data_IF_894546925988
#
_entry.id   IF_894546925988
#
_cell.length_a   1.000
_cell.length_b   1.000
_cell.length_c   1.000
_cell.angle_alpha   90.00
_cell.angle_beta   90.00
_cell.angle_gamma   90.00
#
_symmetry.space_group_name_H-M   'P 1'
#
loop_
_entity.id
_entity.type
_entity.pdbx_description
1 polymer ?
#
# COMPACT_ATOMS: atom_id res chain seq x y z
N UNK A 1 -15.80 -36.86 8.76
CA UNK A 1 -14.76 -35.38 9.64
C UNK A 1 -13.42 -35.74 9.37
N UNK A 2 -12.63 -35.40 8.19
CA UNK A 2 -11.15 -35.06 8.00
C UNK A 2 -10.59 -34.32 8.32
N UNK A 3 -9.82 -34.19 9.56
CA UNK A 3 -8.79 -33.12 9.87
C UNK A 3 -7.58 -33.81 9.01
N UNK A 4 -7.10 -33.17 7.86
CA UNK A 4 -6.09 -33.20 7.07
C UNK A 4 -5.46 -31.69 6.85
N UNK A 5 -5.07 -31.14 8.51
CA UNK A 5 -4.51 -29.82 8.26
C UNK A 5 -3.21 -30.35 7.62
N UNK A 6 -2.79 -30.19 6.45
CA UNK A 6 -1.04 -30.06 5.93
C UNK A 6 -0.39 -28.66 6.06
N UNK A 7 0.32 -28.78 7.18
CA UNK A 7 1.13 -27.43 7.46
C UNK A 7 2.04 -27.78 6.50
N UNK A 8 2.11 -27.01 5.72
CA UNK A 8 3.30 -26.37 4.87
C UNK A 8 4.43 -25.91 5.96
N UNK A 9 5.58 -27.04 5.94
CA UNK A 9 6.39 -26.89 6.58
C UNK A 9 7.40 -25.46 5.65
N UNK A 10 6.87 -24.22 5.67
CA UNK A 10 8.11 -23.47 5.33
C UNK A 10 9.25 -23.06 5.42
N UNK A 11 10.00 -24.07 4.31
CA UNK A 11 11.50 -23.51 4.75
C UNK A 11 11.74 -22.47 5.45
N UNK A 12 12.41 -22.06 6.02
CA UNK A 12 12.56 -20.92 6.22
C UNK A 12 13.47 -20.06 5.17
N UNK A 13 12.60 -19.29 3.93
CA UNK A 13 12.75 -19.16 2.90
C UNK A 13 13.39 -17.55 3.42
N UNK A 14 13.92 -16.70 4.34
CA UNK A 14 14.53 -16.06 4.83
C UNK A 14 13.47 -14.67 4.50
N UNK A 15 12.95 -14.69 4.45
CA UNK A 15 11.69 -13.93 4.49
C UNK A 15 11.71 -12.67 6.07
N UNK A 16 12.29 -11.71 5.45
CA UNK A 16 12.03 -10.57 6.60
C UNK A 16 10.79 -9.61 6.51
N UNK A 17 10.23 -9.82 7.73
CA UNK A 17 9.30 -8.71 8.19
C UNK A 17 9.84 -7.87 8.75
N UNK A 18 10.36 -6.93 7.80
CA UNK A 18 10.83 -5.64 7.88
C UNK A 18 9.96 -4.88 8.44
N UNK A 19 9.72 -4.00 9.64
CA UNK A 19 8.32 -3.25 10.47
C UNK A 19 8.18 -1.96 9.00
N UNK A 20 8.71 -2.15 8.06
CA UNK A 20 8.65 -0.79 6.79
C UNK A 20 7.05 -1.41 6.00
N UNK A 21 6.29 -0.43 6.48
CA UNK A 21 5.17 -0.70 5.26
C UNK A 21 5.14 -0.26 4.26
N UNK A 22 4.50 -1.03 3.33
CA UNK A 22 4.23 -0.71 1.47
C UNK A 22 4.58 0.62 1.36
N UNK A 23 3.76 1.31 2.02
CA UNK A 23 3.68 2.82 1.69
C UNK A 23 4.89 3.42 2.01
N UNK A 24 5.91 3.45 2.27
CA UNK A 24 7.13 3.44 3.03
C UNK A 24 8.13 3.06 1.90
N UNK A 25 7.60 1.39 1.19
CA UNK A 25 8.77 0.91 0.38
C UNK A 25 8.31 1.87 -0.60
N UNK A 26 7.10 2.15 -0.93
CA UNK A 26 7.15 3.43 -2.28
C UNK A 26 7.30 4.18 -2.45
N UNK A 27 7.21 5.50 -1.28
CA UNK A 27 7.82 6.40 -1.10
C UNK A 27 9.40 6.44 -1.23
N UNK A 28 9.95 5.36 -0.91
CA UNK A 28 11.73 5.15 -0.97
C UNK A 28 11.39 5.15 -2.49
N UNK A 29 10.99 4.40 -2.98
CA UNK A 29 11.44 4.13 -4.29
C UNK A 29 10.34 5.32 -5.91
N UNK A 30 9.61 6.37 -4.92
CA UNK A 30 9.55 7.38 -5.56
C UNK A 30 8.61 6.74 -6.55
N UNK A 31 7.78 5.56 -6.27
CA UNK A 31 6.62 5.58 -7.07
C UNK A 31 5.28 5.68 -6.36
N UNK A 32 5.29 5.66 -5.44
CA UNK A 32 4.03 6.04 -4.56
C UNK A 32 3.21 7.47 -5.61
N UNK A 33 3.52 8.76 -5.49
CA UNK A 33 2.85 9.54 -6.27
C UNK A 33 2.20 9.24 -7.37
N UNK A 34 2.01 8.28 -7.80
CA UNK A 34 1.35 7.47 -9.00
C UNK A 34 0.43 6.15 -8.65
N UNK A 35 0.49 6.09 -7.11
CA UNK A 35 -0.71 5.07 -6.61
C UNK A 35 -1.70 5.48 -5.81
N UNK A 36 -2.56 5.31 -5.81
CA UNK A 36 -3.86 5.39 -5.10
C UNK A 36 -3.43 4.52 -3.82
N UNK A 37 -4.01 5.57 -2.74
CA UNK A 37 -3.33 4.93 -1.54
C UNK A 37 -1.92 4.42 -0.94
N UNK A 38 -1.01 4.47 -1.85
CA UNK A 38 0.41 3.96 -1.80
C UNK A 38 0.54 3.05 -2.63
N UNK A 39 -0.31 1.89 -2.64
CA UNK A 39 -0.16 1.01 -3.27
C UNK A 39 -0.88 0.45 -4.60
N UNK A 40 -2.09 1.31 -4.84
CA UNK A 40 -3.01 0.21 -5.74
C UNK A 40 -2.98 1.31 -7.27
N UNK A 41 -2.68 0.60 -8.22
CA UNK A 41 -3.26 1.30 -9.44
C UNK A 41 -4.67 1.32 -9.78
N UNK A 42 -5.27 2.17 -9.90
CA UNK A 42 -6.85 2.65 -10.40
C UNK A 42 -6.74 2.92 -11.92
N UNK A 43 -7.81 2.42 -12.84
CA UNK A 43 -8.46 2.78 -14.01
C UNK A 43 -8.45 4.91 -13.73
N UNK A 44 -8.56 5.50 -15.15
CA UNK A 44 -9.36 6.20 -14.76
C UNK A 44 -10.72 6.11 -14.71
N UNK A 45 -11.70 5.12 -14.75
CA UNK A 45 -12.97 4.90 -14.23
C UNK A 45 -13.26 4.84 -13.20
N UNK A 46 -12.16 4.25 -12.72
CA UNK A 46 -12.18 3.77 -11.17
C UNK A 46 -11.65 5.10 -10.27
N UNK A 47 -11.17 5.82 -10.67
CA UNK A 47 -10.98 7.15 -10.65
C UNK A 47 -11.94 8.06 -10.43
N UNK A 48 -12.36 8.12 -11.89
CA UNK A 48 -13.81 9.30 -11.75
C UNK A 48 -14.87 8.69 -10.68
N UNK A 49 -15.23 7.17 -10.34
CA UNK A 49 -15.76 6.91 -9.55
C UNK A 49 -15.60 7.30 -8.23
N UNK A 50 -14.19 7.26 -7.75
CA UNK A 50 -14.18 7.51 -6.93
C UNK A 50 -14.04 8.99 -6.14
N UNK A 51 -13.99 10.15 -7.19
CA UNK A 51 -14.06 11.51 -7.29
C UNK A 51 -15.84 11.69 -6.88
N UNK A 52 -16.60 11.03 -7.93
CA UNK A 52 -17.56 11.17 -7.88
C UNK A 52 -18.40 11.23 -6.22
N UNK A 53 -17.86 10.05 -5.67
CA UNK A 53 -18.45 9.57 -5.05
C UNK A 53 -18.13 10.55 -3.69
N UNK A 54 -16.98 11.11 -3.40
CA UNK A 54 -16.53 12.14 -2.62
C UNK A 54 -17.14 13.48 -2.46
N UNK A 55 -17.28 13.74 -3.79
CA UNK A 55 -18.15 14.80 -4.23
C UNK A 55 -20.23 15.18 -3.58
N UNK A 56 -20.33 14.01 -3.82
CA UNK A 56 -22.02 13.61 -3.80
C UNK A 56 -22.27 13.32 -2.20
N UNK A 57 -21.22 13.21 -1.33
CA UNK A 57 -21.64 12.31 -0.14
C UNK A 57 -22.84 11.58 0.21
N UNK A 58 -22.63 10.58 -0.92
CA UNK A 58 -23.41 9.22 -1.16
C UNK A 58 -23.44 8.60 -0.25
N UNK A 59 -24.53 8.37 1.05
CA UNK A 59 -24.91 7.68 2.09
C UNK A 59 -24.98 6.21 1.99
N UNK A 60 -25.55 5.79 0.57
CA UNK A 60 -26.13 4.80 0.31
C UNK A 60 -25.35 3.19 -0.09
N UNK A 61 -23.99 3.42 -0.15
CA UNK A 61 -23.31 2.40 -0.60
C UNK A 61 -23.39 1.16 0.18
N UNK A 62 -23.66 0.15 -0.29
CA UNK A 62 -23.62 -1.44 0.72
C UNK A 62 -22.02 -1.94 1.38
N UNK A 63 -22.38 -2.41 2.48
CA UNK A 63 -21.46 -2.71 3.22
C UNK A 63 -20.37 -3.85 2.64
N UNK A 64 -19.56 -3.59 1.56
CA UNK A 64 -18.30 -4.42 1.18
C UNK A 64 -17.28 -3.78 1.25
N UNK A 65 -15.99 -4.77 1.13
CA UNK A 65 -14.59 -4.76 1.18
C UNK A 65 -13.65 -4.98 -0.32
N UNK A 66 -14.94 -5.72 -0.96
CA UNK A 66 -14.50 -5.78 -2.40
C UNK A 66 -15.14 -4.96 -3.23
N UNK A 67 -14.51 -4.43 -4.35
CA UNK A 67 -14.93 -3.43 -5.20
C UNK A 67 -16.16 -4.34 -5.82
N UNK A 68 -17.47 -3.25 -5.85
CA UNK A 68 -18.59 -3.53 -6.67
C UNK A 68 -19.35 -2.21 -7.34
N UNK A 69 -18.17 -1.74 -8.33
CA UNK A 69 -18.34 -0.59 -9.16
C UNK A 69 -19.44 -0.94 -10.22
N UNK A 70 -19.15 0.49 -11.34
CA UNK A 70 -20.15 0.28 -12.45
C UNK A 70 -19.48 -0.37 -13.42
N UNK A 71 -18.46 -0.66 -13.36
CA UNK A 71 -18.42 -2.20 -14.35
C UNK A 71 -18.42 -3.38 -13.73
N UNK A 72 -19.47 -3.67 -12.58
CA UNK A 72 -19.35 -5.07 -11.98
C UNK A 72 -20.53 -5.63 -12.67
N UNK A 73 -20.45 -7.33 -13.19
CA UNK A 73 -19.10 -8.04 -13.06
C UNK A 73 -17.74 -8.25 -13.79
N UNK A 74 -18.06 -7.03 -14.36
CA UNK A 74 -17.09 -7.21 -15.40
C UNK A 74 -15.06 -7.25 -15.28
N UNK A 75 -15.74 -6.07 -13.80
CA UNK A 75 -14.22 -6.04 -13.12
C UNK A 75 -13.52 -7.46 -11.91
N UNK A 76 -14.49 -8.14 -11.79
CA UNK A 76 -14.26 -9.50 -10.97
C UNK A 76 -13.27 -10.69 -11.98
N UNK A 77 -12.59 -11.30 -11.53
CA UNK A 77 -12.38 -12.77 -11.88
C UNK A 77 -13.20 -13.91 -12.01
N UNK A 78 -14.03 -14.01 -12.89
CA UNK A 78 -15.03 -14.96 -13.05
C UNK A 78 -15.15 -16.15 -13.25
N UNK A 79 -13.88 -16.87 -13.92
CA UNK A 79 -13.25 -17.70 -14.24
C UNK A 79 -11.59 -18.20 -13.72
N UNK A 80 -11.42 -17.80 -12.50
CA UNK A 80 -10.10 -17.64 -11.94
C UNK A 80 -9.22 -16.99 -12.83
N UNK A 81 -8.11 -16.53 -11.72
CA UNK A 81 -7.14 -15.66 -12.05
C UNK A 81 -6.04 -16.00 -12.99
N UNK A 82 -5.73 -16.02 -14.05
CA UNK A 82 -4.92 -16.28 -15.20
C UNK A 82 -3.63 -15.22 -14.52
N UNK A 83 -2.13 -15.69 -14.30
CA UNK A 83 -0.90 -15.26 -13.96
C UNK A 83 -0.08 -15.98 -14.81
N UNK A 84 0.97 -14.62 -14.86
CA UNK A 84 2.51 -15.19 -15.70
C UNK A 84 3.74 -14.49 -15.07
N UNK A 85 4.92 -15.01 -15.30
CA UNK A 85 5.76 -14.63 -14.56
C UNK A 85 6.96 -13.46 -15.77
N UNK A 86 7.61 -12.86 -15.30
CA UNK A 86 8.22 -12.01 -16.32
C UNK A 86 9.55 -11.35 -15.76
N UNK A 87 10.52 -11.71 -15.54
CA UNK A 87 11.97 -11.56 -15.27
C UNK A 87 11.53 -11.24 -13.44
N UNK A 88 11.24 -12.57 -12.96
CA UNK A 88 11.06 -12.62 -11.68
C UNK A 88 12.34 -13.72 -10.91
N UNK A 89 13.00 -13.14 -9.69
CA UNK A 89 13.55 -14.43 -9.24
C UNK A 89 13.07 -16.11 -9.15
N UNK A 90 13.11 -17.07 -8.71
CA UNK A 90 12.45 -18.38 -8.44
C UNK A 90 12.28 -18.38 -7.18
N UNK A 91 12.57 -17.56 -5.68
CA UNK A 91 12.63 -16.89 -4.79
C UNK A 91 11.50 -16.43 -4.60
N UNK A 92 10.87 -15.44 -5.83
CA UNK A 92 9.86 -14.64 -6.18
C UNK A 92 8.80 -15.48 -6.48
N UNK A 93 8.66 -16.20 -7.72
CA UNK A 93 7.50 -16.93 -8.05
C UNK A 93 7.04 -18.18 -7.13
N UNK A 94 8.05 -18.65 -6.38
CA UNK A 94 7.68 -19.49 -5.02
C UNK A 94 6.53 -18.37 -3.91
N UNK A 95 7.34 -17.75 -3.68
CA UNK A 95 6.38 -16.97 -2.39
C UNK A 95 4.98 -16.12 -3.02
N UNK A 96 5.00 -15.59 -4.57
CA UNK A 96 3.78 -14.95 -5.16
C UNK A 96 3.02 -16.76 -4.97
N UNK A 97 3.65 -17.72 -5.33
CA UNK A 97 2.76 -19.22 -5.68
C UNK A 97 2.18 -19.72 -4.28
N UNK A 98 2.97 -19.37 -2.86
CA UNK A 98 2.28 -19.60 -1.83
C UNK A 98 1.47 -18.67 -1.61
N UNK A 99 0.92 -17.32 -1.81
CA UNK A 99 0.69 -16.53 -1.74
C UNK A 99 -0.98 -16.75 -2.12
N UNK A 100 -0.89 -16.83 -3.65
CA UNK A 100 -1.84 -17.34 -4.58
C UNK A 100 -2.47 -18.84 -4.37
N UNK A 101 -1.72 -19.51 -3.42
CA UNK A 101 -2.26 -20.80 -3.24
C UNK A 101 -2.87 -21.09 -1.55
N UNK A 102 -3.26 -20.20 -0.72
CA UNK A 102 -3.20 -19.20 0.54
C UNK A 102 -4.89 -18.90 -0.16
N UNK A 103 -4.99 -17.95 -0.91
CA UNK A 103 -6.72 -17.07 -1.40
C UNK A 103 -7.02 -18.57 -2.44
N UNK A 104 -6.43 -19.80 -2.67
CA UNK A 104 -7.28 -20.72 -3.69
C UNK A 104 -7.60 -21.61 -2.37
N UNK A 105 -6.92 -22.24 -1.82
CA UNK A 105 -7.25 -23.25 -0.26
C UNK A 105 -8.77 -22.20 0.53
N UNK A 106 -8.31 -20.91 0.85
CA UNK A 106 -9.78 -20.36 1.43
C UNK A 106 -10.72 -19.77 0.67
N UNK A 107 -10.92 -20.01 -0.23
CA UNK A 107 -12.05 -19.66 -1.44
C UNK A 107 -12.17 -20.48 -2.51
N UNK A 108 -12.94 -19.83 -3.10
CA UNK A 108 -13.36 -20.50 -4.18
C UNK A 108 -12.74 -20.15 -5.69
N UNK A 109 -11.78 -18.68 -5.26
CA UNK A 109 -10.86 -18.29 -6.33
C UNK A 109 -9.41 -19.53 -6.85
N UNK A 110 -9.15 -19.87 -8.03
CA UNK A 110 -8.08 -20.63 -8.60
C UNK A 110 -7.76 -19.61 -9.36
N UNK A 111 -6.33 -19.70 -8.72
CA UNK A 111 -5.23 -18.96 -9.66
C UNK A 111 -3.90 -20.10 -10.85
N UNK A 112 -4.17 -19.40 -12.14
CA UNK A 112 -3.42 -20.58 -13.10
C UNK A 112 -2.70 -19.71 -13.56
N UNK A 113 -0.96 -20.26 -13.81
CA UNK A 113 -0.12 -19.81 -14.81
C UNK A 113 -0.39 -20.31 -15.69
N UNK A 114 -0.60 -18.72 -17.11
CA UNK A 114 -0.95 -18.92 -18.42
C UNK A 114 -0.34 -17.72 -18.89
N UNK A 115 0.69 -18.11 -19.71
CA UNK A 115 1.41 -16.64 -20.33
C UNK A 115 0.70 -16.42 -21.80
N UNK A 116 -0.49 -17.22 -22.07
CA UNK A 116 -0.84 -16.91 -23.60
C UNK A 116 -2.39 -16.10 -22.83
N UNK A 117 -2.74 -16.26 -22.21
CA UNK A 117 -3.76 -15.93 -21.45
C UNK A 117 -4.16 -13.78 -21.79
N UNK A 118 -5.10 -13.18 -22.60
CA UNK A 118 -4.70 -12.07 -22.34
C UNK A 118 -5.12 -11.47 -21.37
N UNK A 119 -6.60 -12.19 -20.94
CA UNK A 119 -6.49 -11.10 -19.58
C UNK A 119 -6.11 -12.15 -17.94
N UNK A 120 -5.10 -11.42 -18.10
CA UNK A 120 -3.93 -12.19 -16.75
C UNK A 120 -2.96 -10.99 -15.97
N UNK A 121 -2.91 -11.29 -15.01
CA UNK A 121 -1.46 -10.86 -14.25
C UNK A 121 -0.41 -11.49 -14.59
N UNK A 122 0.30 -10.10 -14.89
CA UNK A 122 1.77 -10.56 -15.30
C UNK A 122 2.65 -10.11 -13.85
N UNK A 123 3.13 -10.96 -13.27
CA UNK A 123 4.09 -11.00 -11.62
C UNK A 123 5.80 -10.48 -12.18
N UNK A 124 6.15 -9.39 -11.84
CA UNK A 124 7.03 -8.35 -12.31
C UNK A 124 8.08 -8.23 -10.83
N UNK A 125 9.88 -8.10 -11.28
CA UNK A 125 10.11 -7.51 -10.29
C UNK A 125 9.69 -5.57 -10.92
N UNK A 126 10.01 -4.73 -10.01
CA UNK A 126 9.84 -3.41 -10.36
C UNK A 126 9.99 -2.51 -9.24
N UNK A 127 10.44 -1.10 -9.07
CA UNK A 127 10.32 -0.27 -8.10
C UNK A 127 8.97 -0.35 -7.07
N UNK A 128 8.92 -0.61 -5.70
CA UNK A 128 8.26 -0.86 -5.12
C UNK A 128 6.99 -1.97 -5.06
N UNK A 129 5.68 -2.27 -4.53
CA UNK A 129 4.86 -2.74 -3.64
C UNK A 129 3.39 -2.77 -4.62
N UNK A 130 2.80 -3.02 -5.57
CA UNK A 130 1.57 -2.36 -6.39
C UNK A 130 0.32 -3.53 -6.73
N UNK A 131 -0.39 -3.60 -7.08
CA UNK A 131 -1.28 -4.12 -8.17
C UNK A 131 -2.54 -3.16 -8.23
N UNK A 132 -3.04 -3.25 -9.47
CA UNK A 132 -4.66 -2.97 -10.01
C UNK A 132 -5.53 -3.60 -9.23
N UNK A 133 -6.65 -2.78 -8.42
CA UNK A 133 -7.60 -2.99 -7.88
C UNK A 133 -8.87 -3.71 -9.08
N UNK A 134 -8.68 -5.25 -8.95
CA UNK A 134 -9.90 -5.84 -9.29
C UNK A 134 -8.90 -6.31 -10.88
N UNK A 135 -9.84 -6.87 -11.30
CA UNK A 135 -9.65 -6.97 -12.97
C UNK A 135 -10.08 -6.40 -14.22
N UNK A 136 -8.75 -5.67 -15.20
CA UNK A 136 -8.86 -4.53 -15.87
C UNK A 136 -9.49 -4.76 -16.98
N UNK A 137 -9.50 -6.30 -17.98
CA UNK A 137 -9.91 -6.66 -19.02
C UNK A 137 -8.80 -6.77 -19.97
N UNK A 138 -7.33 -7.07 -19.66
CA UNK A 138 -6.45 -6.80 -20.15
C UNK A 138 -5.27 -7.43 -19.50
N UNK A 139 -3.90 -7.55 -19.56
CA UNK A 139 -2.55 -7.86 -19.39
C UNK A 139 -2.45 -6.79 -18.04
N UNK A 140 -2.31 -6.97 -16.70
CA UNK A 140 -2.33 -6.21 -15.69
C UNK A 140 -0.94 -6.30 -14.82
N UNK A 141 -0.33 -5.34 -14.66
CA UNK A 141 0.79 -6.09 -13.78
C UNK A 141 0.86 -6.05 -12.56
N UNK A 142 1.79 -6.81 -12.08
CA UNK A 142 1.75 -6.92 -10.14
C UNK A 142 3.23 -6.88 -9.80
N UNK A 143 3.67 -5.65 -8.87
CA UNK A 143 4.99 -5.93 -8.71
C UNK A 143 5.40 -6.81 -6.99
N UNK A 144 6.20 -7.01 -7.22
CA UNK A 144 6.73 -7.87 -5.94
C UNK A 144 8.05 -6.52 -5.45
N UNK A 145 8.11 -6.03 -5.92
CA UNK A 145 9.24 -5.18 -5.10
C UNK A 145 10.43 -5.73 -6.17
N UNK A 146 11.73 -4.39 -5.87
CA UNK A 146 12.88 -5.00 -5.98
C UNK A 146 14.07 -4.97 -5.30
N UNK A 147 13.66 -5.42 -4.19
CA UNK A 147 14.67 -5.91 -2.84
C UNK A 147 15.01 -7.02 -3.20
N UNK A 148 16.21 -7.60 -2.65
CA UNK A 148 17.00 -8.66 -2.75
C UNK A 148 16.51 -10.03 -2.33
N UNK A 149 15.61 -9.85 -1.37
CA UNK A 149 14.48 -10.75 -0.62
C UNK A 149 13.16 -10.09 -0.92
N UNK A 150 12.22 -11.23 -1.35
CA UNK A 150 10.99 -11.74 -1.36
C UNK A 150 9.83 -10.75 -0.01
N UNK A 151 9.47 -10.05 -0.12
CA UNK A 151 8.69 -9.30 1.12
C UNK A 151 7.17 -9.50 0.58
N UNK A 152 6.94 -10.63 2.44
CA UNK A 152 5.46 -10.83 2.47
C UNK A 152 4.68 -9.86 1.95
N UNK A 153 5.01 -8.74 2.44
CA UNK A 153 3.86 -7.46 2.21
C UNK A 153 3.90 -7.34 0.77
N UNK A 154 4.32 -7.19 -0.13
CA UNK A 154 4.19 -7.43 -1.76
C UNK A 154 3.79 -8.17 -1.78
N UNK A 155 3.24 -9.56 -1.92
CA UNK A 155 2.67 -10.93 -1.80
C UNK A 155 1.03 -10.56 -1.23
N UNK A 156 0.89 -9.98 0.07
CA UNK A 156 -0.52 -9.70 -0.04
C UNK A 156 -1.28 -8.66 -0.45
N UNK A 157 -0.54 -8.05 -1.79
CA UNK A 157 -1.14 -6.75 -2.72
C UNK A 157 -2.53 -8.29 -3.20
N UNK A 158 -2.55 -9.23 -3.33
CA UNK A 158 -3.18 -10.49 -4.12
C UNK A 158 -4.63 -9.69 -3.80
N UNK A 159 -4.51 -9.13 -2.69
CA UNK A 159 -6.09 -8.60 -2.04
C UNK A 159 -6.38 -7.69 -3.64
N UNK A 160 -5.71 -6.71 -3.62
CA UNK A 160 -6.12 -5.64 -4.71
C UNK A 160 -6.28 -6.34 -5.82
N UNK A 161 -5.42 -7.16 -6.74
CA UNK A 161 -6.25 -7.90 -7.73
C UNK A 161 -6.93 -8.60 -8.08
N UNK A 162 -7.02 -8.89 -6.69
CA UNK A 162 -8.94 -9.85 -6.37
C UNK A 162 -10.07 -8.90 -6.25
N UNK A 163 -9.71 -7.72 -5.74
CA UNK A 163 -10.72 -6.83 -6.08
C UNK A 163 -10.74 -5.86 -4.45
N UNK A 164 -9.69 -5.54 -3.55
CA UNK A 164 -10.06 -5.54 -2.65
C UNK A 164 -9.54 -4.24 -2.40
N UNK A 165 -10.13 -3.06 -1.98
CA UNK A 165 -9.09 -1.52 -1.37
C UNK A 165 -8.82 -1.68 -0.18
N UNK A 166 -8.48 -1.14 0.67
CA UNK A 166 -7.90 -0.82 2.44
C UNK A 166 -8.92 -0.63 3.10
N UNK A 167 -9.33 -1.22 3.90
CA UNK A 167 -9.75 -1.23 5.20
C UNK A 167 -10.33 0.23 5.94
N UNK A 168 -9.12 0.50 6.20
CA UNK A 168 -9.61 2.28 6.99
C UNK A 168 -10.16 3.42 5.12
N UNK A 169 -10.46 3.07 4.42
CA UNK A 169 -11.28 3.55 3.45
C UNK A 169 -12.17 2.98 3.07
N UNK A 170 -12.79 2.30 3.56
CA UNK A 170 -14.17 2.36 3.86
C UNK A 170 -15.34 3.59 4.37
N UNK A 171 -16.59 3.54 4.03
CA UNK A 171 -17.82 4.45 4.03
C UNK A 171 -17.72 4.67 5.31
N UNK A 172 -17.98 3.56 6.18
CA UNK A 172 -18.57 3.63 7.39
C UNK A 172 -17.36 3.28 8.58
N UNK A 173 -16.02 3.41 8.45
CA UNK A 173 -14.76 3.47 8.86
C UNK A 173 -14.47 4.50 10.10
N UNK A 174 -15.65 5.41 10.09
CA UNK A 174 -15.78 6.32 11.42
C UNK A 174 -16.63 5.82 12.42
N UNK A 175 -17.04 5.01 11.50
CA UNK A 175 -18.23 4.38 13.39
C UNK A 175 -16.99 3.02 14.11
N UNK A 176 -16.05 2.77 13.22
CA UNK A 176 -14.95 1.80 14.15
C UNK A 176 -13.65 2.61 14.25
N UNK A 177 -13.07 3.61 13.69
CA UNK A 177 -11.98 4.12 13.55
C UNK A 177 -11.86 5.76 14.03
N UNK A 178 -11.02 6.36 14.83
CA UNK A 178 -10.97 7.73 14.66
C UNK A 178 -9.57 8.32 13.68
N UNK A 179 -9.43 9.12 12.87
CA UNK A 179 -8.59 9.80 12.32
C UNK A 179 -8.02 10.73 12.95
N UNK A 180 -6.35 10.36 13.74
CA UNK A 180 -6.23 11.70 14.31
C UNK A 180 -5.22 12.53 13.13
N UNK A 181 -5.89 12.86 12.44
CA UNK A 181 -5.20 13.92 11.57
C UNK A 181 -4.00 14.65 11.77
N UNK A 182 -4.09 15.39 13.16
CA UNK A 182 -2.91 15.62 13.55
C UNK A 182 -1.29 14.75 14.12
N UNK A 183 -1.67 13.60 13.46
CA UNK A 183 -0.87 12.67 13.75
C UNK A 183 -0.13 11.81 12.09
N UNK A 184 -1.42 12.52 11.22
CA UNK A 184 -0.84 12.03 9.73
C UNK A 184 0.59 12.94 9.28
N UNK A 185 1.41 12.49 8.64
CA UNK A 185 2.44 12.96 8.37
C UNK A 185 2.18 14.01 7.08
N UNK A 186 2.46 15.44 7.38
CA UNK A 186 2.01 15.97 6.29
C UNK A 186 3.00 15.91 4.84
N UNK A 187 2.86 16.16 4.09
CA UNK A 187 3.74 16.57 2.71
C UNK A 187 5.08 16.99 3.16
N UNK A 188 6.01 16.41 2.48
CA UNK A 188 7.56 17.01 2.72
C UNK A 188 7.89 17.22 4.36
N UNK A 189 7.44 16.19 5.49
CA UNK A 189 7.75 16.59 6.74
C UNK A 189 8.62 14.61 6.93
N UNK A 190 8.60 14.46 7.75
CA UNK A 190 9.09 13.04 8.31
C UNK A 190 10.34 12.53 8.06
N UNK A 191 11.07 13.79 7.98
CA UNK A 191 12.97 13.14 7.60
C UNK A 191 13.54 12.82 8.62
N UNK A 192 14.23 11.62 8.41
CA UNK A 192 15.04 11.48 9.76
C UNK A 192 16.32 12.09 9.92
N UNK A 193 16.66 12.80 10.63
CA UNK A 193 17.70 13.93 10.65
C UNK A 193 18.54 13.08 11.64
N UNK A 194 19.82 13.96 11.17
CA UNK A 194 20.89 12.96 12.28
C UNK A 194 21.45 14.23 12.77
N UNK A 195 21.92 14.02 14.02
CA UNK A 195 22.59 15.17 15.13
C UNK A 195 24.06 15.06 14.67
N UNK A 196 24.30 16.53 14.73
CA UNK A 196 25.33 17.15 14.13
C UNK A 196 25.75 17.90 14.96
N UNK A 197 27.19 18.68 14.60
CA UNK A 197 27.84 19.69 15.32
C UNK A 197 27.37 21.07 15.44
N UNK A 198 26.58 21.15 13.91
CA UNK A 198 26.03 22.51 13.17
C UNK A 198 24.55 22.15 13.57
N UNK A 199 24.14 23.77 13.52
CA UNK A 199 22.78 23.52 13.55
C UNK A 199 22.40 23.65 12.37
N UNK A 200 21.41 22.90 12.10
CA UNK A 200 20.26 22.71 10.60
C UNK A 200 19.03 23.11 10.61
N UNK A 201 19.05 23.83 9.66
CA UNK A 201 17.14 24.73 9.45
C UNK A 201 16.24 23.48 9.02
N UNK A 202 15.26 23.69 10.00
CA UNK A 202 13.89 22.47 9.38
C UNK A 202 13.25 23.31 8.18
N UNK A 203 13.05 23.25 7.39
CA UNK A 203 12.58 24.05 6.13
C UNK A 203 11.01 23.71 6.09
N UNK A 204 10.64 22.81 6.35
CA UNK A 204 9.26 22.66 7.17
C UNK A 204 8.80 22.24 8.46
N UNK A 205 7.70 22.35 8.69
CA UNK A 205 7.50 22.47 10.38
C UNK A 205 6.29 22.32 10.24
N UNK A 206 5.47 22.04 9.29
CA UNK A 206 3.68 21.80 9.27
C UNK A 206 3.14 23.00 7.99
N UNK A 207 2.31 22.69 7.85
CA UNK A 207 1.33 23.41 6.96
C UNK A 207 0.84 25.26 7.26
N UNK A 208 1.08 26.08 7.50
CA UNK A 208 1.29 27.48 7.44
C UNK A 208 -0.42 28.30 7.22
N UNK A 209 -1.07 27.38 6.78
CA UNK A 209 -2.73 27.47 6.41
C UNK A 209 -3.45 26.79 7.28
N UNK A 210 -3.19 25.78 7.66
CA UNK A 210 -4.03 24.69 8.21
C UNK A 210 -4.71 25.56 9.17
N UNK A 211 -6.25 25.31 8.56
CA UNK A 211 -7.38 25.97 9.87
C UNK A 211 -7.64 24.81 10.29
N UNK A 212 -9.10 24.83 11.70
CA UNK A 212 -9.64 24.07 12.22
C UNK A 212 -10.13 22.84 11.49
N UNK A 213 -10.62 22.94 10.28
CA UNK A 213 -11.30 22.46 9.38
C UNK A 213 -10.32 22.02 7.90
N UNK A 214 -9.67 22.41 7.62
CA UNK A 214 -8.77 21.58 7.01
C UNK A 214 -8.67 20.23 7.29
N UNK A 215 -8.20 18.75 6.47
CA UNK A 215 -8.35 18.01 7.41
C UNK A 215 -7.20 17.43 8.23
N UNK A 216 -6.46 18.07 8.49
CA UNK A 216 -5.86 18.63 10.15
C UNK A 216 -4.42 17.98 10.07
N UNK A 217 -3.37 17.80 8.64
CA UNK A 217 -2.27 17.28 8.46
C UNK A 217 -1.28 18.70 8.81
N UNK A 218 -1.50 19.12 10.18
CA UNK A 218 -0.94 20.55 10.53
C UNK A 218 0.63 20.88 11.07
N UNK A 219 1.10 19.64 11.03
CA UNK A 219 2.86 19.57 11.93
C UNK A 219 3.60 18.80 11.60
N UNK A 220 4.37 18.79 11.44
CA UNK A 220 5.28 17.88 11.22
C UNK A 220 6.14 17.20 12.22
N UNK A 221 6.05 15.96 12.71
CA UNK A 221 6.84 14.71 12.93
C UNK A 221 8.23 14.93 12.51
N UNK A 222 9.57 15.06 13.46
CA UNK A 222 10.31 14.63 12.85
C UNK A 222 11.12 13.66 14.24
N UNK A 223 12.56 12.80 13.60
CA UNK A 223 13.18 11.67 14.38
C UNK A 223 14.32 12.02 14.09
N UNK A 224 15.14 12.13 15.31
CA UNK A 224 16.68 12.73 15.39
C UNK A 224 17.36 11.48 15.57
N UNK A 225 18.30 11.22 15.14
CA UNK A 225 19.21 9.90 15.20
C UNK A 225 20.43 10.36 15.63
N UNK A 226 20.89 10.03 17.16
CA UNK A 226 22.17 10.50 17.72
C UNK A 226 23.44 9.62 16.48
N UNK A 227 24.00 9.98 16.53
CA UNK A 227 25.83 9.14 16.53
C UNK A 227 26.07 8.07 17.37
N UNK A 228 26.70 7.30 17.74
CA UNK A 228 27.18 6.61 18.15
C UNK A 228 28.01 6.69 19.93
N UNK A 229 27.77 7.32 20.77
CA UNK A 229 28.20 7.39 21.94
C UNK A 229 28.08 8.64 22.09
N UNK A 230 27.37 9.65 21.61
CA UNK A 230 26.58 10.68 21.83
C UNK A 230 25.23 11.38 22.31
N UNK A 231 25.24 11.78 23.18
CA UNK A 231 23.83 12.56 23.38
C UNK A 231 23.76 13.70 22.83
N UNK A 232 22.29 13.75 22.68
CA UNK A 232 21.93 14.59 21.35
C UNK A 232 21.29 16.05 22.28
N UNK A 233 21.96 16.89 22.03
CA UNK A 233 20.77 18.32 22.72
C UNK A 233 19.94 18.88 21.71
N UNK A 234 18.63 19.33 21.81
CA UNK A 234 18.11 19.89 20.57
C UNK A 234 17.48 21.60 21.24
N UNK A 235 18.11 22.08 20.76
CA UNK A 235 18.16 23.69 20.85
C UNK A 235 17.33 24.15 19.51
N UNK A 236 16.02 24.71 19.72
CA UNK A 236 15.06 25.90 18.74
C UNK A 236 15.20 26.94 19.06
N UNK A 237 16.18 27.66 18.60
CA UNK A 237 16.89 29.01 18.19
C UNK A 237 15.77 30.05 17.56
N UNK A 238 14.79 29.65 16.51
CA UNK A 238 14.03 30.70 15.64
C UNK A 238 13.31 29.91 14.93
N UNK A 239 11.55 30.20 15.06
CA UNK A 239 10.36 30.10 14.78
C UNK A 239 9.48 31.13 13.47
N UNK A 240 9.62 30.68 12.15
CA UNK A 240 8.59 31.21 11.46
C UNK A 240 7.19 31.74 11.88
N UNK A 241 6.86 32.85 11.86
CA UNK A 241 5.93 33.77 11.65
C UNK A 241 4.29 32.75 11.96
N UNK A 242 3.86 32.67 13.22
CA UNK A 242 2.31 31.43 12.78
C UNK A 242 2.39 30.16 13.45
N UNK A 243 3.78 29.51 14.03
CA UNK A 243 3.80 28.86 15.12
C UNK A 243 3.81 29.16 16.69
N UNK A 244 3.25 29.20 16.93
CA UNK A 244 2.15 29.10 18.27
C UNK A 244 1.80 27.87 19.13
#
# INVERSE_FOLDING_TARGET
MKNDTKYVEAKNDDVQTTDVSVEKINHEKKVDAVLFQGDMIVTKEQADEIIEELEENISGRPKRQAMRGFRYPLNIWSKGVNYAFYNVSDAAKRVFKIGASLWSEDTCIEFVENDTAIERIDVIKSAGCFSFVGKVGATQIFSLGGRLRVDWNCVARIGHALGFTHTQSRHDRDSFITLLSENVEPSGCGKILTATNKFQVLEHVGEKNATKESNGYAICNYWIKAPAGSKIEVVLDYFSKGLQ
#
